data_IF_863996029785
#
_entry.id   IF_863996029785
#
_cell.length_a   1.000
_cell.length_b   1.000
_cell.length_c   1.000
_cell.angle_alpha   90.00
_cell.angle_beta   90.00
_cell.angle_gamma   90.00
#
_symmetry.space_group_name_H-M   'P 1'
#
loop_
_entity.id
_entity.type
_entity.pdbx_description
1 polymer ?
#
# COMPACT_ATOMS: atom_id res chain seq x y z
N UNK A 1 0.00 21.03 8.64
CA UNK A 1 0.94 22.00 8.42
C UNK A 1 1.27 21.29 7.17
N UNK A 2 2.26 22.17 5.71
CA UNK A 2 3.26 20.62 4.98
C UNK A 2 3.87 20.13 6.17
N UNK A 3 4.59 18.99 5.30
CA UNK A 3 5.53 18.38 6.46
C UNK A 3 6.81 19.43 5.42
N UNK A 4 8.14 18.80 6.17
CA UNK A 4 9.63 19.35 6.27
C UNK A 4 9.48 20.03 5.08
N UNK A 5 9.35 18.55 4.37
CA UNK A 5 10.39 18.38 2.78
C UNK A 5 9.75 19.42 2.06
N UNK A 6 8.31 19.53 2.07
CA UNK A 6 7.03 20.55 0.94
C UNK A 6 8.23 21.83 0.19
N UNK A 7 9.23 22.34 1.06
CA UNK A 7 10.11 23.54 1.26
C UNK A 7 10.43 23.23 -0.19
N UNK A 8 11.28 21.98 -0.34
CA UNK A 8 12.07 21.65 -1.11
C UNK A 8 11.92 21.19 -2.75
N UNK A 9 10.67 21.22 -2.57
CA UNK A 9 9.37 21.19 -3.53
C UNK A 9 10.15 22.26 -4.93
N UNK A 10 9.81 21.70 -6.49
CA UNK A 10 9.65 22.85 -7.32
C UNK A 10 8.11 22.97 -6.78
N UNK A 11 8.21 23.74 -8.04
CA UNK A 11 6.69 24.69 -8.13
C UNK A 11 5.49 23.55 -9.15
N UNK A 12 6.03 22.50 -9.77
CA UNK A 12 5.07 21.54 -9.98
C UNK A 12 4.70 20.34 -9.02
N UNK A 13 5.69 20.24 -8.46
CA UNK A 13 5.80 18.84 -6.92
C UNK A 13 4.66 19.67 -6.23
N UNK A 14 5.14 20.72 -5.90
CA UNK A 14 4.31 21.55 -4.99
C UNK A 14 2.35 21.26 -4.84
N UNK A 15 2.42 21.51 -6.46
CA UNK A 15 1.18 21.61 -7.18
C UNK A 15 0.39 20.35 -7.05
N UNK A 16 1.34 18.82 -7.31
CA UNK A 16 0.98 18.01 -7.13
C UNK A 16 0.76 17.13 -5.76
N UNK A 17 1.70 17.73 -4.70
CA UNK A 17 1.31 17.70 -3.41
C UNK A 17 0.32 18.25 -3.28
N UNK A 18 -0.54 19.05 -2.92
CA UNK A 18 -1.17 20.36 -2.76
C UNK A 18 -2.42 19.09 -3.33
N UNK A 19 -2.63 18.73 -4.23
CA UNK A 19 -3.63 18.19 -5.07
C UNK A 19 -3.76 16.75 -4.25
N UNK A 20 -2.41 15.90 -3.85
CA UNK A 20 -2.65 14.90 -3.19
C UNK A 20 -3.11 15.48 -1.22
N UNK A 21 -2.74 15.89 -1.24
CA UNK A 21 -3.05 16.71 0.37
C UNK A 21 -4.60 16.72 0.79
N UNK A 22 -5.41 17.18 -0.58
CA UNK A 22 -6.69 17.81 -0.38
C UNK A 22 -7.52 16.17 -0.10
N UNK A 23 -7.15 14.79 -0.24
CA UNK A 23 -8.04 13.90 -0.53
C UNK A 23 -8.04 13.05 0.52
N UNK A 24 -8.41 12.85 1.60
CA UNK A 24 -8.24 12.07 2.52
C UNK A 24 -8.75 10.86 3.27
N UNK A 25 -9.54 10.41 2.00
CA UNK A 25 -10.75 9.26 1.92
C UNK A 25 -10.10 8.61 1.01
N UNK A 26 -10.87 7.17 0.75
CA UNK A 26 -11.25 6.57 -0.32
C UNK A 26 -12.17 6.00 -0.16
N UNK A 27 -13.44 5.94 -0.18
CA UNK A 27 -14.79 4.93 0.11
C UNK A 27 -14.72 3.44 -0.67
N UNK A 28 -14.30 2.66 -0.04
CA UNK A 28 -14.17 1.30 -0.44
C UNK A 28 -15.69 0.72 -0.43
N UNK A 29 -15.79 -0.44 -1.82
CA UNK A 29 -17.09 -1.10 -2.11
C UNK A 29 -16.95 -2.38 -1.66
N UNK A 30 -17.73 -2.92 -1.41
CA UNK A 30 -17.72 -4.92 -0.65
C UNK A 30 -16.93 -5.24 0.25
N UNK A 31 -17.12 -4.09 1.15
CA UNK A 31 -16.47 -4.04 2.02
C UNK A 31 -16.35 -5.60 2.60
N UNK A 32 -17.29 -6.06 2.72
CA UNK A 32 -17.42 -7.66 3.49
C UNK A 32 -16.40 -8.59 3.00
N UNK A 33 -16.18 -8.65 1.64
CA UNK A 33 -15.13 -9.46 0.85
C UNK A 33 -13.87 -8.85 1.21
N UNK A 34 -13.44 -7.93 1.15
CA UNK A 34 -11.95 -7.06 1.38
C UNK A 34 -11.84 -7.29 2.83
N UNK A 35 -12.75 -7.17 3.81
CA UNK A 35 -12.87 -7.43 5.57
C UNK A 35 -12.47 -9.08 5.67
N UNK A 36 -12.88 -10.00 5.07
CA UNK A 36 -12.53 -11.49 4.61
C UNK A 36 -10.93 -11.94 4.04
N UNK A 37 -10.57 -11.26 3.26
CA UNK A 37 -8.99 -11.55 2.64
C UNK A 37 -8.68 -10.86 3.04
N UNK A 38 -8.77 -9.56 4.30
CA UNK A 38 -7.86 -9.47 5.03
C UNK A 38 -7.53 -10.06 6.39
N UNK A 39 -8.47 -10.83 6.68
CA UNK A 39 -8.84 -11.58 7.97
C UNK A 39 -7.22 -13.05 7.29
N UNK A 40 -7.82 -13.32 6.09
CA UNK A 40 -7.44 -14.92 5.72
C UNK A 40 -5.90 -14.09 5.26
N UNK A 41 -5.49 -12.89 4.93
CA UNK A 41 -4.06 -12.59 5.35
C UNK A 41 -3.60 -12.00 6.90
N UNK A 42 -4.31 -12.09 7.95
CA UNK A 42 -3.60 -12.31 9.20
C UNK A 42 -3.54 -13.83 9.29
N UNK A 43 -4.22 -14.22 8.85
CA UNK A 43 -4.12 -16.39 9.24
C UNK A 43 -2.91 -16.64 8.58
N UNK A 44 -2.89 -16.22 7.38
CA UNK A 44 -1.46 -16.76 6.71
C UNK A 44 -0.35 -16.34 7.34
N UNK A 45 -0.38 -15.08 7.42
CA UNK A 45 1.02 -14.01 7.92
C UNK A 45 0.98 -14.92 9.40
N UNK A 46 0.17 -15.26 9.87
CA UNK A 46 0.79 -15.85 11.42
C UNK A 46 1.11 -17.50 11.35
N UNK A 47 0.86 -17.63 9.90
CA UNK A 47 1.48 -19.74 9.82
C UNK A 47 2.48 -19.37 8.85
N UNK A 48 3.17 -18.50 8.86
CA UNK A 48 4.08 -18.27 8.00
C UNK A 48 3.95 -18.91 6.29
N UNK A 49 2.81 -19.06 6.24
CA UNK A 49 2.66 -19.91 4.79
C UNK A 49 2.85 -18.89 3.67
N UNK A 50 3.90 -18.72 3.26
CA UNK A 50 4.40 -17.05 2.22
C UNK A 50 3.46 -17.87 0.77
N UNK A 51 3.34 -18.79 0.45
CA UNK A 51 2.62 -19.23 -0.83
C UNK A 51 1.17 -18.70 -0.81
N UNK A 52 0.24 -19.17 0.38
CA UNK A 52 -0.80 -18.78 0.45
C UNK A 52 -1.02 -17.24 0.44
N UNK A 53 -0.13 -16.73 1.78
CA UNK A 53 -0.24 -15.37 1.91
C UNK A 53 -0.38 -14.24 0.34
N UNK A 54 0.90 -14.71 -0.50
CA UNK A 54 0.84 -13.73 -1.49
C UNK A 54 -0.17 -14.02 -2.46
N UNK A 55 -0.88 -15.84 -2.63
CA UNK A 55 -2.29 -15.41 -3.45
C UNK A 55 -3.12 -14.53 -2.20
N UNK A 56 -3.67 -14.68 -0.98
CA UNK A 56 -4.26 -13.77 -0.96
C UNK A 56 -4.24 -12.54 -1.00
N UNK A 57 -3.27 -12.04 -0.69
CA UNK A 57 -2.86 -10.35 -1.55
C UNK A 57 -2.82 -9.94 -2.51
N UNK A 58 -2.97 -11.01 -3.21
CA UNK A 58 -3.23 -10.88 -4.83
C UNK A 58 -4.56 -11.23 -4.74
N UNK A 59 -5.74 -11.91 -4.29
CA UNK A 59 -6.91 -12.05 -4.40
C UNK A 59 -7.72 -10.16 -3.68
N UNK A 60 -7.30 -9.60 -2.83
CA UNK A 60 -7.47 -8.76 -1.77
C UNK A 60 -7.06 -7.79 -3.27
N UNK A 61 -5.98 -7.42 -3.84
CA UNK A 61 -5.32 -6.58 -4.92
C UNK A 61 -6.39 -6.38 -6.01
N UNK A 62 -6.65 -7.97 -6.58
CA UNK A 62 -7.81 -7.43 -7.55
C UNK A 62 -9.09 -7.47 -6.90
N UNK A 63 -9.49 -7.42 -6.10
CA UNK A 63 -11.04 -7.56 -5.46
C UNK A 63 -11.09 -5.79 -5.43
N UNK A 64 -10.38 -5.34 -4.62
CA UNK A 64 -10.13 -3.76 -4.46
C UNK A 64 -10.01 -3.09 -5.74
N UNK A 65 -8.93 -3.63 -6.89
CA UNK A 65 -9.09 -2.56 -7.94
C UNK A 65 -10.34 -2.60 -9.05
N UNK A 66 -10.56 -4.11 -9.04
CA UNK A 66 -11.92 -4.20 -9.34
C UNK A 66 -13.33 -3.69 -8.99
N UNK A 67 -13.64 -3.62 -7.80
CA UNK A 67 -14.31 -3.02 -7.26
C UNK A 67 -14.09 -1.29 -7.41
N UNK A 68 -13.44 -0.48 -7.63
CA UNK A 68 -13.02 0.48 -7.63
C UNK A 68 -12.50 1.29 -9.58
N UNK A 69 -13.21 0.11 -10.39
CA UNK A 69 -12.81 -0.21 -11.69
C UNK A 69 -11.49 0.60 -12.36
N UNK A 70 -10.34 0.74 -11.29
CA UNK A 70 -9.04 1.32 -11.75
C UNK A 70 -8.40 -0.14 -12.12
N UNK A 71 -6.93 0.57 -13.00
CA UNK A 71 -5.83 -0.91 -13.16
C UNK A 71 -5.40 -1.71 -12.25
N UNK A 72 -5.01 -2.89 -12.59
CA UNK A 72 -4.69 -3.57 -12.04
C UNK A 72 -3.18 -4.03 -11.31
N UNK A 73 -2.64 -4.12 -10.02
CA UNK A 73 -1.35 -4.20 -9.91
C UNK A 73 -0.96 -5.50 -9.10
N UNK A 74 0.42 -5.58 -9.42
CA UNK A 74 1.16 -7.72 -9.25
C UNK A 74 1.52 -7.54 -7.85
N UNK A 75 1.48 -8.30 -7.42
CA UNK A 75 1.97 -8.47 -5.63
C UNK A 75 3.25 -9.39 -6.28
N UNK A 76 4.71 -8.95 -5.67
CA UNK A 76 5.70 -9.91 -5.03
C UNK A 76 5.99 -10.15 -3.47
N UNK A 77 5.68 -10.98 -2.98
CA UNK A 77 6.13 -11.68 -1.61
C UNK A 77 7.61 -11.99 -1.47
N UNK A 78 8.49 -11.55 -0.13
CA UNK A 78 9.62 -11.28 -0.13
C UNK A 78 9.74 -12.19 1.26
N UNK A 79 10.79 -13.27 1.57
CA UNK A 79 10.71 -13.35 2.66
C UNK A 79 11.68 -12.55 3.74
N UNK A 80 12.68 -12.23 3.53
CA UNK A 80 13.28 -11.15 4.43
C UNK A 80 14.08 -9.67 3.84
N UNK A 81 13.70 -8.25 4.42
CA UNK A 81 14.13 -7.17 3.59
C UNK A 81 15.24 -7.58 3.68
N UNK A 82 16.46 -6.82 2.38
CA UNK A 82 17.96 -6.59 2.30
C UNK A 82 17.92 -5.26 3.75
N UNK A 83 19.25 -5.70 4.16
CA UNK A 83 19.63 -4.97 5.22
C UNK A 83 20.74 -3.50 4.78
N UNK A 84 20.21 -2.95 3.77
CA UNK A 84 20.64 -1.63 3.55
C UNK A 84 19.57 -0.55 3.87
N UNK A 85 19.92 0.31 4.42
CA UNK A 85 19.17 1.18 4.94
C UNK A 85 18.21 3.01 4.20
N UNK A 86 18.07 2.20 3.30
CA UNK A 86 16.87 3.02 2.61
C UNK A 86 15.27 3.13 3.56
N UNK A 87 15.26 4.36 4.04
CA UNK A 87 14.55 4.66 4.82
C UNK A 87 13.05 4.38 4.64
N UNK A 88 11.90 4.71 5.38
CA UNK A 88 10.53 4.08 5.19
C UNK A 88 10.17 2.59 4.80
N UNK A 89 10.80 2.05 3.95
CA UNK A 89 10.43 1.07 2.73
C UNK A 89 9.98 -0.25 3.62
N UNK A 90 8.79 -0.50 4.20
CA UNK A 90 8.51 -1.83 4.59
C UNK A 90 7.78 -2.48 3.53
N UNK A 91 7.30 -1.79 2.34
CA UNK A 91 6.89 -2.28 1.41
C UNK A 91 7.38 -1.39 -0.32
N UNK A 92 7.35 -1.77 -1.52
CA UNK A 92 7.81 -0.86 -2.40
C UNK A 92 6.97 -0.83 -3.70
N UNK A 93 6.02 0.10 -3.80
CA UNK A 93 5.47 0.30 -5.02
C UNK A 93 6.26 0.62 -6.20
N UNK A 94 6.04 -0.06 -7.58
CA UNK A 94 6.20 0.46 -8.53
C UNK A 94 5.36 0.47 -9.93
N UNK A 95 5.63 1.74 -10.72
CA UNK A 95 4.86 1.95 -11.78
C UNK A 95 4.94 0.99 -12.64
N UNK A 96 4.05 0.93 -13.90
CA UNK A 96 4.23 -0.19 -14.84
C UNK A 96 5.87 0.35 -15.67
N UNK A 97 5.96 1.01 -16.13
CA UNK A 97 7.11 1.54 -16.72
C UNK A 97 7.85 0.74 -17.91
N UNK A 98 7.35 0.48 -18.72
CA UNK A 98 7.65 -0.51 -19.69
C UNK A 98 7.18 -2.07 -19.11
N UNK A 99 6.32 -2.16 -18.24
CA UNK A 99 5.71 -3.79 -17.46
C UNK A 99 4.24 -3.15 -18.01
N UNK A 100 3.41 -4.41 -17.94
CA UNK A 100 1.84 -4.75 -18.18
C UNK A 100 1.23 -3.99 -17.04
N UNK A 101 1.66 -4.14 -15.92
CA UNK A 101 1.00 -3.74 -14.70
C UNK A 101 2.02 -3.03 -13.85
N UNK A 102 1.60 -1.77 -12.70
CA UNK A 102 2.55 -1.98 -11.51
C UNK A 102 2.66 -2.94 -10.78
N UNK A 103 3.40 -2.86 -9.74
CA UNK A 103 4.01 -3.81 -9.01
C UNK A 103 4.04 -3.40 -7.34
N UNK A 104 3.86 -3.98 -6.19
CA UNK A 104 3.95 -4.07 -5.44
C UNK A 104 4.97 -5.15 -4.55
N UNK A 105 5.86 -4.38 -3.82
CA UNK A 105 6.73 -5.14 -3.20
C UNK A 105 6.59 -5.56 -1.60
N UNK A 106 6.31 -6.65 -1.26
CA UNK A 106 6.22 -6.37 0.31
C UNK A 106 7.06 -8.07 1.06
N UNK A 107 7.56 -7.19 2.45
CA UNK A 107 8.39 -8.69 3.03
C UNK A 107 7.79 -8.85 4.39
N UNK A 108 7.97 -10.31 4.07
CA UNK A 108 6.99 -10.69 5.36
C UNK A 108 7.86 -11.08 7.03
N UNK A 109 9.27 -10.85 6.64
CA UNK A 109 10.06 -11.08 7.88
C UNK A 109 10.86 -9.86 7.66
N UNK A 110 10.90 -9.67 9.06
CA UNK A 110 12.00 -8.18 9.73
C UNK A 110 13.32 -8.86 8.92
N UNK A 111 13.97 -7.44 9.21
CA UNK A 111 15.62 -7.23 8.41
C UNK A 111 16.36 -7.84 9.16
N UNK A 112 16.91 -7.21 10.44
CA UNK A 112 17.58 -8.16 11.55
C UNK A 112 17.07 -9.24 11.94
N UNK A 113 15.76 -9.07 12.24
CA UNK A 113 16.04 -10.97 13.27
C UNK A 113 15.53 -11.86 12.38
N UNK A 114 15.00 -11.72 11.13
CA UNK A 114 14.18 -12.54 10.16
C UNK A 114 12.48 -13.12 11.19
N UNK A 115 12.50 -12.44 11.50
CA UNK A 115 10.49 -12.66 12.19
C UNK A 115 9.97 -12.51 11.34
N UNK A 116 8.87 -12.95 11.74
CA UNK A 116 7.61 -12.53 10.86
C UNK A 116 7.21 -10.91 11.38
N UNK A 117 6.73 -10.27 10.40
CA UNK A 117 6.31 -8.80 10.84
C UNK A 117 4.77 -9.24 11.35
N UNK A 118 4.40 -8.09 12.47
CA UNK A 118 3.81 -7.92 13.29
C UNK A 118 2.65 -7.75 11.97
N UNK A 119 0.70 -8.30 12.34
CA UNK A 119 0.32 -8.37 11.56
C UNK A 119 -0.28 -7.04 11.54
N UNK A 120 -0.55 -5.92 12.13
CA UNK A 120 -0.76 -4.60 12.02
C UNK A 120 0.10 -3.42 11.43
N UNK A 121 1.82 -3.88 11.51
CA UNK A 121 2.26 -3.82 10.79
C UNK A 121 1.91 -3.61 9.22
N UNK A 122 2.56 -5.22 8.68
CA UNK A 122 2.02 -5.96 7.75
C UNK A 122 1.12 -5.20 7.11
N UNK A 123 -0.12 -4.80 7.38
CA UNK A 123 -1.41 -4.58 6.80
C UNK A 123 -1.31 -2.94 6.56
N UNK A 124 -1.20 -2.24 7.13
CA UNK A 124 -0.47 -0.89 7.06
C UNK A 124 0.56 -0.29 6.24
N UNK A 125 1.47 -1.47 6.06
CA UNK A 125 2.52 -1.28 4.86
C UNK A 125 1.87 -1.82 3.31
N UNK A 126 0.97 -2.80 3.40
CA UNK A 126 0.01 -3.39 2.23
C UNK A 126 -0.76 -2.02 2.09
N UNK A 127 -1.27 -1.80 3.20
CA UNK A 127 -2.16 -0.18 2.26
C UNK A 127 -1.56 0.82 2.18
N UNK A 128 -0.32 1.03 2.47
CA UNK A 128 0.94 2.26 2.25
C UNK A 128 1.14 2.14 0.51
N UNK A 129 1.33 1.08 -0.03
CA UNK A 129 1.54 0.83 -1.45
C UNK A 129 0.77 0.88 -2.52
N UNK A 130 -0.94 0.24 -1.53
CA UNK A 130 -2.05 0.76 -2.25
C UNK A 130 -2.36 2.03 -2.51
N UNK A 131 -1.98 2.92 -1.35
CA UNK A 131 -2.52 4.49 -2.00
C UNK A 131 -1.44 4.73 -2.59
N UNK A 132 -0.28 4.66 -3.14
CA UNK A 132 0.40 4.97 -4.06
C UNK A 132 -0.14 4.68 -5.17
N UNK A 133 -0.64 3.08 -5.57
CA UNK A 133 -1.12 2.88 -6.79
C UNK A 133 -2.37 3.68 -6.91
N UNK A 134 -3.59 4.22 -5.75
CA UNK A 134 -4.36 5.33 -6.38
C UNK A 134 -3.95 6.26 -6.62
N UNK A 135 -2.89 6.71 -5.93
CA UNK A 135 -2.94 8.40 -6.40
C UNK A 135 -2.08 8.18 -7.89
N UNK A 136 -1.42 7.37 -8.62
CA UNK A 136 -1.22 7.40 -9.76
C UNK A 136 -2.84 6.85 -10.71
N UNK A 137 -3.73 5.85 -10.31
CA UNK A 137 -4.33 5.22 -11.48
C UNK A 137 -5.99 5.79 -10.71
N UNK A 138 -6.04 5.93 -9.68
CA UNK A 138 -7.60 6.56 -9.27
C UNK A 138 -7.57 8.01 -9.49
N UNK A 139 -6.74 8.49 -8.64
CA UNK A 139 -6.18 10.17 -8.60
C UNK A 139 -5.73 10.64 -9.62
N UNK A 140 -5.05 9.86 -10.56
CA UNK A 140 -4.44 10.29 -11.67
C UNK A 140 -3.37 11.54 -11.67
N UNK A 141 -2.81 11.96 -10.20
CA UNK A 141 -1.65 12.39 -10.31
C UNK A 141 -0.42 11.84 -10.74
N UNK A 142 0.29 12.57 -11.07
CA UNK A 142 1.94 13.00 -11.89
C UNK A 142 2.78 12.10 -10.84
N UNK A 143 3.03 12.10 -9.56
CA UNK A 143 3.52 11.72 -8.71
C UNK A 143 2.86 11.37 -7.53
N UNK A 144 3.10 10.61 -6.49
CA UNK A 144 2.76 10.49 -5.01
C UNK A 144 3.76 10.46 -4.01
N UNK A 145 3.66 11.90 -3.58
CA UNK A 145 3.78 12.26 -2.44
C UNK A 145 2.93 11.69 -1.14
N UNK A 146 4.38 11.58 0.05
CA UNK A 146 3.37 10.84 1.50
C UNK A 146 3.14 12.58 1.95
N UNK A 147 2.00 13.10 1.83
CA UNK A 147 1.41 14.10 2.18
C UNK A 147 0.61 13.65 3.58
N UNK A 148 0.43 14.81 4.63
CA UNK A 148 -0.79 14.77 5.52
C UNK A 148 -1.73 13.55 4.78
N UNK A 149 -2.77 14.25 3.93
CA UNK A 149 -3.52 13.73 2.88
C UNK A 149 -3.56 12.13 2.67
N UNK A 150 -2.25 11.55 2.14
CA UNK A 150 -1.84 10.31 2.06
C UNK A 150 -1.62 9.45 3.52
N UNK A 151 -1.35 10.13 4.37
CA UNK A 151 -1.38 9.42 5.46
C UNK A 151 -2.86 9.03 5.88
N UNK A 152 -3.41 9.98 5.67
CA UNK A 152 -4.65 9.79 6.06
C UNK A 152 -5.77 9.41 5.17
N UNK A 153 -5.61 8.83 4.05
CA UNK A 153 -5.85 7.76 2.98
C UNK A 153 -5.74 6.41 3.78
N UNK A 154 -4.32 5.79 3.84
CA UNK A 154 -4.37 4.79 4.46
C UNK A 154 -4.95 4.59 5.96
N UNK A 155 -4.81 5.48 6.89
CA UNK A 155 -5.71 5.56 7.94
C UNK A 155 -7.02 5.45 7.88
N UNK A 156 -7.32 5.86 6.34
CA UNK A 156 -8.98 5.55 6.43
C UNK A 156 -9.49 4.09 5.75
N UNK A 157 -8.21 4.05 5.02
CA UNK A 157 -8.74 2.42 4.52
C UNK A 157 -8.14 1.53 5.19
N UNK A 158 -7.71 1.61 6.47
CA UNK A 158 -6.95 0.74 7.78
C UNK A 158 -8.20 0.33 8.30
N UNK A 159 -9.36 1.61 8.75
CA UNK A 159 -9.94 1.71 9.34
C UNK A 159 -11.18 1.09 8.93
N UNK A 160 -11.72 1.31 7.51
CA UNK A 160 -12.38 0.15 6.77
C UNK A 160 -12.31 -0.80 6.99
N UNK A 161 -11.28 -1.61 6.76
CA UNK A 161 -10.90 -3.34 6.43
C UNK A 161 -10.37 -3.68 7.73
N UNK A 162 -9.99 -3.05 8.92
CA UNK A 162 -9.32 -3.91 9.96
C UNK A 162 -10.93 -3.56 11.48
N UNK A 163 -11.75 -4.57 10.84
CA UNK A 163 -12.41 -4.85 12.56
C UNK A 163 -11.61 -5.26 13.50
N UNK A 164 -12.11 -4.58 14.67
CA UNK A 164 -11.96 -5.26 16.04
C UNK A 164 -11.93 -6.15 16.43
#
# INVERSE_FOLDING_TARGET
MPLAYYHNLNRSDKSIYRKSDKIKNIKLKKLMILRKLIISIKNNLKAEDKKNLEKKIREFLNELTDSLGIEKVNIKLLGSRPDNSWGELHGLYEQAEGRKKAIITLWMKTAKRKKVIAYKTFVRTLLHEVCHHFDYTLLKLEDSFHTEGFFYRESSLYKQLVIN
#
